data_IF_790612436994
#
_entry.id   IF_790612436994
#
_cell.length_a   1.000
_cell.length_b   1.000
_cell.length_c   1.000
_cell.angle_alpha   90.00
_cell.angle_beta   90.00
_cell.angle_gamma   90.00
#
_symmetry.space_group_name_H-M   'P 1'
#
loop_
_entity.id
_entity.type
_entity.pdbx_description
1 polymer ?
#
# COMPACT_ATOMS: atom_id res chain seq x y z
N UNK A 1 -16.72 -44.23 1.14
CA UNK A 1 -16.99 -42.85 1.17
C UNK A 1 -18.11 -42.17 0.33
N UNK A 2 -19.13 -41.80 1.13
CA UNK A 2 -20.50 -41.71 0.75
C UNK A 2 -20.88 -40.52 -0.49
N UNK A 3 -20.45 -40.58 -1.68
CA UNK A 3 -21.26 -39.66 -3.08
C UNK A 3 -21.57 -38.71 -2.38
N UNK A 4 -22.77 -38.58 -1.66
CA UNK A 4 -23.67 -37.58 -1.29
C UNK A 4 -23.11 -36.51 -0.37
N UNK A 5 -22.28 -37.37 0.63
CA UNK A 5 -21.55 -36.49 1.29
C UNK A 5 -20.54 -35.64 1.08
N UNK A 6 -19.90 -35.71 -0.17
CA UNK A 6 -19.21 -35.14 -0.82
C UNK A 6 -19.68 -34.22 -1.68
N UNK A 7 -20.41 -34.81 -2.49
CA UNK A 7 -21.26 -33.41 -3.65
C UNK A 7 -22.01 -32.21 -2.39
N UNK A 8 -23.15 -32.73 -1.17
CA UNK A 8 -23.04 -31.44 -0.31
C UNK A 8 -21.54 -30.44 0.53
N UNK A 9 -20.85 -31.15 0.75
CA UNK A 9 -19.79 -30.67 1.14
C UNK A 9 -19.17 -29.44 -0.21
N UNK A 10 -18.96 -29.95 -1.27
CA UNK A 10 -18.59 -28.97 -2.19
C UNK A 10 -19.35 -27.41 -2.55
N UNK A 11 -20.69 -28.16 -2.32
CA UNK A 11 -21.49 -27.07 -2.56
C UNK A 11 -22.00 -26.01 -1.81
N UNK A 12 -21.65 -26.81 -0.34
CA UNK A 12 -21.47 -25.51 0.43
C UNK A 12 -19.77 -24.85 0.36
N UNK A 13 -19.34 -25.29 0.17
CA UNK A 13 -18.24 -24.87 0.25
C UNK A 13 -17.98 -23.93 -0.92
N UNK A 14 -19.08 -23.73 -1.95
CA UNK A 14 -19.24 -23.17 -3.36
C UNK A 14 -19.99 -21.67 -2.82
N UNK A 15 -20.75 -22.00 -2.32
CA UNK A 15 -22.23 -21.01 -1.33
C UNK A 15 -21.30 -20.07 -0.30
N UNK A 16 -20.26 -20.40 0.12
CA UNK A 16 -19.58 -19.71 1.55
C UNK A 16 -18.24 -18.89 1.04
N UNK A 17 -17.49 -19.42 -0.42
CA UNK A 17 -16.72 -18.74 -0.84
C UNK A 17 -16.94 -17.29 -1.14
N UNK A 18 -17.78 -17.04 -1.87
CA UNK A 18 -18.31 -15.44 -1.83
C UNK A 18 -18.22 -14.37 -0.80
N UNK A 19 -18.52 -15.08 0.23
CA UNK A 19 -18.77 -14.27 1.37
C UNK A 19 -18.14 -13.56 2.39
N UNK A 20 -16.59 -14.30 2.15
CA UNK A 20 -15.24 -14.22 2.81
C UNK A 20 -14.62 -12.77 1.68
N UNK A 21 -15.32 -12.07 0.89
CA UNK A 21 -14.06 -11.25 0.10
C UNK A 21 -14.61 -9.92 -0.27
N UNK A 22 -15.37 -9.10 0.87
CA UNK A 22 -15.04 -7.33 0.55
C UNK A 22 -15.36 -6.80 1.79
N UNK A 23 -13.75 -6.76 2.39
CA UNK A 23 -13.71 -5.43 3.13
C UNK A 23 -13.37 -4.28 2.54
N UNK A 24 -14.09 -3.75 2.28
CA UNK A 24 -14.80 -2.14 1.63
C UNK A 24 -13.99 -1.45 2.76
N UNK A 25 -13.25 -0.47 2.43
CA UNK A 25 -12.67 0.07 3.83
C UNK A 25 -13.88 1.10 4.14
N UNK A 26 -13.58 1.81 5.40
CA UNK A 26 -14.50 2.64 6.26
C UNK A 26 -15.16 3.30 4.87
N UNK A 27 -16.70 3.32 4.61
CA UNK A 27 -17.02 4.19 3.46
C UNK A 27 -17.56 5.70 3.45
N UNK A 28 -16.34 6.55 3.82
CA UNK A 28 -16.26 7.88 3.99
C UNK A 28 -14.41 8.22 4.64
N UNK A 29 -13.60 7.73 4.18
CA UNK A 29 -12.08 7.75 4.66
C UNK A 29 -11.80 7.63 3.03
N UNK A 30 -11.21 8.89 2.21
CA UNK A 30 -10.36 8.65 0.94
C UNK A 30 -10.01 7.37 0.86
N UNK A 31 -9.31 7.28 -0.60
CA UNK A 31 -8.44 6.29 -0.68
C UNK A 31 -6.87 6.98 -1.76
N UNK A 32 -5.90 6.46 -1.83
CA UNK A 32 -4.69 6.83 -2.26
C UNK A 32 -5.08 7.86 -3.68
N UNK A 33 -6.09 8.18 -3.98
CA UNK A 33 -6.60 8.56 -5.88
C UNK A 33 -6.87 10.02 -5.29
N UNK A 34 -6.74 10.44 -3.54
CA UNK A 34 -6.43 12.07 -3.40
C UNK A 34 -5.16 12.84 -3.44
N UNK A 35 -4.02 12.39 -3.57
CA UNK A 35 -3.18 12.08 -3.74
C UNK A 35 -2.71 13.09 -5.15
N UNK A 36 -2.78 14.11 -5.49
CA UNK A 36 -2.14 14.59 -6.84
C UNK A 36 -1.06 14.72 -7.46
N UNK A 37 -0.94 15.43 -8.65
CA UNK A 37 0.29 16.21 -9.20
C UNK A 37 -0.10 17.28 -9.76
N UNK A 38 0.76 18.62 -9.49
CA UNK A 38 0.93 19.87 -9.83
C UNK A 38 1.81 19.98 -11.02
N UNK A 39 2.53 18.56 -11.97
CA UNK A 39 3.35 18.72 -12.94
C UNK A 39 4.73 18.60 -12.77
N UNK A 40 4.63 18.38 -11.42
CA UNK A 40 6.50 18.33 -11.08
C UNK A 40 6.76 17.13 -9.75
N UNK A 41 5.58 17.34 -8.77
CA UNK A 41 5.95 16.46 -7.34
C UNK A 41 4.30 16.22 -7.60
N UNK A 42 4.40 15.01 -6.75
CA UNK A 42 3.14 14.39 -5.93
C UNK A 42 3.06 15.53 -4.70
N UNK A 43 1.41 15.28 -5.05
CA UNK A 43 0.90 16.80 -3.63
C UNK A 43 -0.36 16.03 -3.21
N UNK A 44 -0.13 15.94 -2.01
CA UNK A 44 -0.89 15.57 -0.96
C UNK A 44 -2.37 16.08 -0.70
N UNK A 45 -3.29 15.37 -0.27
CA UNK A 45 -4.40 16.39 0.02
C UNK A 45 -4.43 17.56 0.62
N UNK A 46 -5.24 18.58 0.66
CA UNK A 46 -5.64 19.56 1.70
C UNK A 46 -6.11 18.79 3.37
N UNK A 47 -5.55 18.76 4.07
CA UNK A 47 -5.50 18.14 4.92
C UNK A 47 -6.71 18.53 6.42
N UNK A 48 -7.13 19.69 5.76
CA UNK A 48 -8.19 20.39 6.50
C UNK A 48 -9.72 19.99 5.66
N UNK A 49 -9.82 19.77 4.86
CA UNK A 49 -10.53 18.72 4.24
C UNK A 49 -10.87 17.09 4.41
N UNK A 50 -9.99 16.81 5.33
CA UNK A 50 -9.69 15.45 5.84
C UNK A 50 -10.07 15.90 7.42
N UNK A 51 -10.31 16.83 8.10
CA UNK A 51 -10.89 16.70 9.23
C UNK A 51 -12.33 16.23 9.37
N UNK A 52 -12.15 15.37 10.29
CA UNK A 52 -13.80 14.94 11.30
C UNK A 52 -13.84 15.26 12.64
N UNK A 53 -15.25 15.47 13.09
CA UNK A 53 -14.97 15.75 14.58
C UNK A 53 -15.32 14.72 14.92
N UNK A 54 -14.94 14.77 16.44
CA UNK A 54 -14.94 13.90 17.49
C UNK A 54 -16.24 13.69 17.98
N UNK A 55 -15.72 12.10 17.84
CA UNK A 55 -17.51 11.90 19.01
C UNK A 55 -17.09 11.53 20.25
N UNK A 56 -16.17 11.99 21.03
CA UNK A 56 -15.69 11.92 22.31
C UNK A 56 -15.75 13.07 22.74
N UNK A 57 -16.55 13.56 23.98
CA UNK A 57 -16.63 14.07 24.69
C UNK A 57 -15.74 14.05 25.88
N UNK A 58 -15.10 14.62 27.00
CA UNK A 58 -13.93 14.69 28.01
C UNK A 58 -14.91 16.17 28.63
N UNK A 59 -15.25 15.94 30.14
CA UNK A 59 -15.74 16.93 31.52
C UNK A 59 -16.60 17.59 30.93
N UNK A 60 -17.23 17.22 29.32
CA UNK A 60 -18.11 18.19 28.93
C UNK A 60 -17.32 19.30 28.27
N UNK A 61 -16.26 18.97 27.80
CA UNK A 61 -15.54 19.45 26.47
C UNK A 61 -15.38 18.27 25.20
N UNK A 62 -15.84 18.48 24.17
CA UNK A 62 -15.66 18.12 23.21
C UNK A 62 -14.53 18.61 22.69
N UNK A 63 -13.86 16.73 22.43
CA UNK A 63 -12.35 17.09 22.00
C UNK A 63 -11.93 17.25 20.72
N UNK A 64 -11.39 17.98 20.00
CA UNK A 64 -10.44 18.69 19.16
C UNK A 64 -10.80 17.55 17.12
N UNK A 65 -10.97 18.47 16.20
CA UNK A 65 -11.28 17.41 15.17
C UNK A 65 -9.88 16.79 14.68
N UNK A 66 -10.03 16.22 14.15
CA UNK A 66 -9.30 15.06 13.46
C UNK A 66 -9.08 15.21 12.24
N UNK A 67 -7.32 15.25 11.27
CA UNK A 67 -7.24 15.28 10.35
C UNK A 67 -6.75 13.74 9.44
N UNK A 68 -7.88 12.47 10.01
CA UNK A 68 -7.39 11.19 9.73
C UNK A 68 -6.66 10.62 8.23
N UNK A 69 -5.46 10.26 8.37
CA UNK A 69 -4.44 9.73 6.83
C UNK A 69 -3.68 11.49 6.33
N UNK A 70 -4.13 12.43 6.60
CA UNK A 70 -3.03 13.42 6.52
C UNK A 70 -1.63 13.21 6.78
N UNK A 71 -0.96 12.59 7.74
CA UNK A 71 0.55 11.96 7.67
C UNK A 71 0.49 11.22 6.71
N UNK A 72 -0.24 9.93 6.18
CA UNK A 72 -0.18 8.61 5.78
C UNK A 72 0.01 9.26 4.36
N UNK A 73 -1.34 10.00 3.55
CA UNK A 73 -1.07 10.76 2.27
C UNK A 73 0.47 11.10 1.92
N UNK A 74 0.59 12.33 3.09
CA UNK A 74 1.81 13.29 2.81
C UNK A 74 2.93 12.40 3.07
N UNK A 75 2.82 11.08 3.62
CA UNK A 75 4.21 10.47 3.50
C UNK A 75 4.25 9.49 2.40
N UNK A 76 3.35 9.15 1.40
CA UNK A 76 3.19 8.28 0.40
C UNK A 76 3.43 9.39 -0.68
N UNK A 77 3.14 10.68 -0.77
CA UNK A 77 2.99 11.26 -1.44
C UNK A 77 4.57 11.88 -1.48
N UNK A 78 5.52 11.75 -0.46
CA UNK A 78 6.84 12.12 -0.67
C UNK A 78 7.44 10.56 -0.82
N UNK A 79 7.04 9.49 -0.95
CA UNK A 79 7.45 7.99 -1.64
C UNK A 79 6.93 8.38 -2.77
N UNK A 80 6.56 8.84 -3.52
CA UNK A 80 6.17 8.45 -5.25
C UNK A 80 7.57 8.61 -6.32
N UNK A 81 7.88 7.66 -6.11
CA UNK A 81 9.50 7.76 -7.39
C UNK A 81 9.11 8.55 -8.21
N UNK A 82 7.97 8.75 -9.14
CA UNK A 82 7.55 9.05 -10.48
C UNK A 82 6.40 9.80 -9.99
N UNK A 83 6.25 11.54 -9.98
CA UNK A 83 4.76 11.59 -9.29
C UNK A 83 3.84 11.67 -11.24
N UNK A 84 4.78 11.55 -12.20
CA UNK A 84 4.13 11.59 -13.65
C UNK A 84 2.84 10.66 -13.76
N UNK A 85 3.18 9.06 -13.28
CA UNK A 85 2.97 7.99 -13.17
C UNK A 85 1.62 8.12 -12.52
N UNK A 86 1.28 9.35 -11.51
CA UNK A 86 0.09 9.05 -10.87
C UNK A 86 -1.24 9.84 -11.46
N UNK A 87 -0.76 10.24 -12.47
CA UNK A 87 -1.97 10.61 -14.30
C UNK A 87 -1.62 9.92 -15.67
N UNK A 88 -1.08 9.29 -15.87
CA UNK A 88 -0.73 8.70 -17.27
C UNK A 88 0.79 7.62 -16.54
N UNK A 89 0.05 5.98 -15.70
CA UNK A 89 1.15 5.16 -15.54
C UNK A 89 1.78 4.87 -16.65
N UNK A 90 2.43 4.76 -16.63
CA UNK A 90 3.86 4.14 -17.39
C UNK A 90 3.47 2.71 -17.75
N UNK A 91 3.02 2.04 -19.31
CA UNK A 91 2.96 0.82 -19.58
C UNK A 91 3.68 -0.24 -18.82
N UNK A 92 3.52 -1.16 -17.71
CA UNK A 92 4.77 -1.99 -17.43
C UNK A 92 4.81 -2.66 -18.75
N UNK A 93 6.41 -3.07 -18.67
CA UNK A 93 6.74 -4.17 -19.69
C UNK A 93 6.94 -5.23 -19.19
N UNK A 94 6.98 -6.25 -19.78
CA UNK A 94 6.70 -7.86 -19.74
C UNK A 94 8.14 -8.18 -18.77
N UNK A 95 7.61 -8.87 -17.82
CA UNK A 95 8.74 -9.35 -16.61
C UNK A 95 9.77 -9.84 -16.98
N UNK A 96 10.96 -9.84 -17.61
CA UNK A 96 11.75 -9.94 -17.57
C UNK A 96 12.34 -11.24 -16.81
N UNK A 97 12.00 -12.24 -16.94
CA UNK A 97 12.61 -13.76 -16.04
C UNK A 97 13.42 -14.17 -15.81
N UNK A 98 14.70 -14.12 -16.92
CA UNK A 98 15.95 -14.22 -17.21
C UNK A 98 16.63 -13.33 -16.24
N UNK A 99 16.44 -11.95 -16.13
CA UNK A 99 16.69 -11.13 -15.45
C UNK A 99 16.55 -11.36 -13.47
N UNK A 100 15.81 -11.46 -13.82
CA UNK A 100 15.13 -11.61 -12.26
C UNK A 100 15.85 -12.87 -12.04
N UNK A 101 16.12 -14.29 -12.31
CA UNK A 101 16.56 -15.37 -12.27
C UNK A 101 18.05 -15.73 -12.03
N UNK A 102 18.61 -14.55 -13.11
CA UNK A 102 20.14 -13.94 -12.79
C UNK A 102 20.55 -13.26 -12.12
N UNK A 103 19.87 -12.14 -11.03
CA UNK A 103 20.23 -12.14 -10.27
C UNK A 103 19.67 -12.90 -8.81
N UNK A 104 19.01 -13.56 -9.04
CA UNK A 104 18.90 -15.04 -7.57
C UNK A 104 20.67 -15.87 -7.69
N UNK A 105 20.37 -15.90 -9.30
CA UNK A 105 21.50 -16.98 -8.95
C UNK A 105 23.00 -16.10 -8.57
N UNK A 106 22.93 -14.77 -9.26
CA UNK A 106 24.26 -14.13 -8.64
C UNK A 106 24.50 -14.03 -6.81
N UNK A 107 23.39 -13.70 -6.33
CA UNK A 107 23.23 -13.89 -4.77
C UNK A 107 23.83 -15.21 -4.47
N UNK A 108 23.37 -16.08 -4.89
CA UNK A 108 23.55 -17.36 -4.42
C UNK A 108 25.06 -17.96 -4.80
N UNK A 109 25.76 -17.41 -5.58
CA UNK A 109 26.19 -17.74 -5.99
C UNK A 109 28.40 -17.12 -5.51
N UNK A 110 27.59 -15.96 -4.72
CA UNK A 110 27.97 -14.90 -3.75
C UNK A 110 28.71 -13.98 -4.91
N UNK A 111 28.37 -13.66 -6.27
CA UNK A 111 28.93 -12.62 -7.11
C UNK A 111 27.83 -11.13 -6.91
N UNK A 112 28.36 -11.00 -6.00
CA UNK A 112 27.61 -9.45 -5.75
C UNK A 112 28.17 -8.31 -5.86
N UNK A 113 27.73 -6.87 -5.83
CA UNK A 113 28.28 -5.78 -6.25
C UNK A 113 28.20 -5.37 -4.92
N UNK A 114 29.71 -5.18 -4.40
CA UNK A 114 30.48 -4.95 -3.35
C UNK A 114 29.49 -3.43 -2.60
N UNK A 115 29.17 -3.27 -1.69
CA UNK A 115 28.53 -2.40 -1.37
C UNK A 115 29.48 -0.84 -1.14
N UNK A 116 28.79 -0.08 -1.50
CA UNK A 116 29.91 1.44 -1.19
C UNK A 116 29.68 1.55 0.06
N UNK A 117 30.37 1.85 0.85
CA UNK A 117 30.83 1.73 2.23
C UNK A 117 30.30 3.12 2.50
N UNK A 118 31.06 4.27 1.44
CA UNK A 118 30.66 5.68 1.86
C UNK A 118 29.60 6.25 1.61
N UNK A 119 28.64 5.57 0.56
CA UNK A 119 26.80 6.13 0.02
C UNK A 119 26.06 5.23 0.79
N UNK A 120 26.15 4.15 1.27
CA UNK A 120 25.24 3.67 1.98
C UNK A 120 25.80 4.00 3.33
N UNK A 121 24.49 4.14 4.26
CA UNK A 121 24.58 4.36 5.90
C UNK A 121 25.49 3.30 6.69
N UNK A 122 26.44 3.44 6.91
CA UNK A 122 27.35 2.97 7.90
C UNK A 122 26.65 2.52 9.04
N UNK A 123 26.40 1.24 9.28
CA UNK A 123 25.75 0.91 10.59
C UNK A 123 26.97 0.72 11.41
N UNK A 124 27.78 1.44 11.97
CA UNK A 124 28.87 1.42 12.96
C UNK A 124 28.35 0.93 14.17
N UNK A 125 28.42 -0.83 14.30
CA UNK A 125 28.13 -1.58 15.30
C UNK A 125 29.86 -1.22 16.14
N UNK A 126 29.49 -0.42 17.21
CA UNK A 126 30.09 -0.48 18.34
C UNK A 126 30.72 -1.51 19.29
#
# INVERSE_FOLDING_TARGET
MNPIRILTLVLVCLLAAPMSGCFKPPRGMPDESVIGFDGKNAVPPDCTQLARRSLLTDAGLRRPAMQWGCATYTNLAAQVANPQDLVAPRSLAPADAAVAASAVRRYEAGQLIPLDTETSTSRRSK
#
